data_IF_860413065724
#
_entry.id   IF_860413065724
#
_cell.length_a   1.000
_cell.length_b   1.000
_cell.length_c   1.000
_cell.angle_alpha   90.00
_cell.angle_beta   90.00
_cell.angle_gamma   90.00
#
_symmetry.space_group_name_H-M   'P 1'
#
loop_
_entity.id
_entity.type
_entity.pdbx_description
1 polymer ?
#
# COMPACT_ATOMS: atom_id res chain seq x y z
N UNK A 1 11.07 -30.72 5.19
CA UNK A 1 11.29 -29.21 4.42
C UNK A 1 10.75 -28.15 5.48
N UNK A 2 11.68 -27.22 4.99
CA UNK A 2 12.57 -26.32 5.68
C UNK A 2 11.15 -25.19 6.14
N UNK A 3 11.15 -24.69 7.20
CA UNK A 3 10.01 -23.12 7.65
C UNK A 3 10.42 -22.20 6.61
N UNK A 4 11.82 -22.12 6.35
CA UNK A 4 12.19 -21.08 5.42
C UNK A 4 11.31 -20.96 3.99
N UNK A 5 11.28 -22.27 3.59
CA UNK A 5 10.52 -22.33 2.04
C UNK A 5 9.11 -22.11 2.49
N UNK A 6 8.89 -22.18 3.28
CA UNK A 6 7.04 -21.71 3.84
C UNK A 6 7.22 -20.53 3.92
N UNK A 7 8.18 -19.93 4.67
CA UNK A 7 7.82 -18.05 4.56
C UNK A 7 8.63 -17.61 3.18
N UNK A 8 8.91 -17.96 2.43
CA UNK A 8 9.70 -17.54 1.28
C UNK A 8 8.74 -17.58 0.00
N UNK A 9 7.34 -18.45 0.38
CA UNK A 9 6.67 -18.58 -0.90
C UNK A 9 5.24 -17.92 -0.56
N UNK A 10 4.75 -16.96 -0.72
CA UNK A 10 3.65 -15.98 -0.84
C UNK A 10 2.74 -16.03 -1.48
N UNK A 11 1.67 -15.59 -1.26
CA UNK A 11 0.34 -14.79 -2.01
C UNK A 11 0.69 -13.67 -2.04
N UNK A 12 0.63 -13.03 -3.24
CA UNK A 12 1.08 -11.39 -3.48
C UNK A 12 0.07 -10.84 -4.33
N UNK A 13 -0.24 -9.62 -3.93
CA UNK A 13 -1.28 -8.64 -5.07
C UNK A 13 -0.27 -7.88 -5.66
N UNK A 14 -0.41 -8.20 -7.20
CA UNK A 14 0.57 -7.14 -8.24
C UNK A 14 -0.46 -5.82 -8.19
N UNK A 15 -0.03 -4.87 -7.80
CA UNK A 15 -0.47 -3.53 -8.84
C UNK A 15 0.32 -2.99 -9.51
N UNK A 16 -0.07 -1.96 -10.27
CA UNK A 16 0.92 -1.64 -11.23
C UNK A 16 0.16 0.24 -10.78
N UNK A 17 1.18 0.96 -10.85
CA UNK A 17 1.48 2.16 -10.46
C UNK A 17 2.21 3.32 -11.69
N UNK A 18 0.95 3.42 -12.95
CA UNK A 18 2.00 4.05 -13.98
C UNK A 18 2.24 2.71 -14.79
N UNK A 19 3.18 2.88 -15.24
CA UNK A 19 4.16 1.94 -16.45
C UNK A 19 4.51 0.73 -15.19
N UNK A 20 5.01 1.02 -13.82
CA UNK A 20 5.93 -0.14 -12.85
C UNK A 20 4.86 -0.78 -12.11
N UNK A 21 5.44 -2.02 -11.90
CA UNK A 21 5.15 -2.71 -11.35
C UNK A 21 5.12 -2.81 -9.82
N UNK A 22 4.33 -3.08 -8.78
CA UNK A 22 5.03 -3.61 -7.42
C UNK A 22 3.85 -4.61 -6.79
N UNK A 23 3.88 -4.93 -5.66
CA UNK A 23 3.58 -5.74 -4.87
C UNK A 23 3.00 -5.00 -3.46
N UNK A 24 2.04 -6.28 -3.17
CA UNK A 24 1.74 -6.24 -1.79
C UNK A 24 1.69 -8.07 -1.18
N UNK A 25 1.93 -8.10 -0.07
CA UNK A 25 1.06 -9.07 0.63
C UNK A 25 -0.17 -9.21 0.85
N UNK A 26 -0.27 -10.97 0.20
CA UNK A 26 -1.83 -10.52 -0.04
C UNK A 26 -2.98 -10.33 1.17
N UNK A 27 -2.44 -10.63 2.34
CA UNK A 27 -3.13 -10.57 3.30
C UNK A 27 -3.18 -8.83 4.12
N UNK A 28 -2.42 -8.23 3.25
CA UNK A 28 -2.89 -6.93 3.62
C UNK A 28 -3.97 -5.85 2.49
N UNK A 29 -4.29 -6.81 1.95
CA UNK A 29 -4.31 -6.30 0.73
C UNK A 29 -6.41 -6.42 1.39
N UNK A 30 -7.53 -5.57 1.61
CA UNK A 30 -8.74 -6.23 1.86
C UNK A 30 -9.23 -5.95 0.59
N UNK A 31 -9.49 -5.04 -0.36
CA UNK A 31 -9.95 -5.26 -1.08
C UNK A 31 -9.93 -4.25 -2.65
N UNK A 32 -10.60 -4.13 -4.18
CA UNK A 32 -10.35 -3.16 -4.81
C UNK A 32 -11.45 -3.02 -5.10
N UNK A 33 -11.31 -1.76 -4.99
CA UNK A 33 -12.95 -1.05 -5.62
C UNK A 33 -12.74 0.34 -6.79
N UNK A 34 -13.99 0.21 -7.02
CA UNK A 34 -14.18 1.38 -8.14
C UNK A 34 -13.48 2.69 -7.62
N UNK A 35 -13.19 3.31 -8.40
CA UNK A 35 -12.66 5.05 -7.86
C UNK A 35 -14.10 5.65 -7.34
N UNK A 36 -14.19 6.29 -6.18
CA UNK A 36 -14.84 6.73 -5.64
C UNK A 36 -14.36 8.27 -5.35
N UNK A 37 -15.96 9.26 -5.15
CA UNK A 37 -15.46 10.63 -4.38
C UNK A 37 -14.46 10.82 -3.47
N UNK A 38 -13.36 11.42 -3.35
CA UNK A 38 -12.20 12.03 -2.55
C UNK A 38 -12.90 13.35 -2.36
N UNK A 39 -12.97 13.25 -0.59
CA UNK A 39 -12.94 14.36 0.11
C UNK A 39 -11.72 15.17 0.46
N UNK A 40 -11.74 16.04 0.17
CA UNK A 40 -10.33 17.39 0.53
C UNK A 40 -10.51 17.58 1.44
N UNK A 41 -9.75 17.75 2.47
CA UNK A 41 -9.00 18.57 3.94
C UNK A 41 -8.68 20.35 3.20
N UNK A 42 -8.66 20.83 3.95
CA UNK A 42 -7.97 22.41 3.74
C UNK A 42 -7.09 22.34 4.61
N UNK A 43 -6.59 21.52 5.55
CA UNK A 43 -5.41 21.32 5.93
C UNK A 43 -4.88 19.38 5.91
N UNK A 44 -4.01 19.15 5.10
CA UNK A 44 -3.44 17.48 4.83
C UNK A 44 -1.95 17.61 4.53
N UNK A 45 -1.25 16.45 5.20
CA UNK A 45 -0.30 16.39 4.61
C UNK A 45 0.21 15.93 3.23
N UNK A 46 1.19 16.02 2.57
CA UNK A 46 2.18 15.76 1.73
C UNK A 46 1.56 14.12 0.63
N UNK A 47 1.36 13.52 2.47
CA UNK A 47 0.96 11.35 2.11
C UNK A 47 -0.73 11.62 2.19
N UNK A 48 -1.06 12.61 2.11
CA UNK A 48 -3.02 12.36 2.36
C UNK A 48 -3.47 13.19 1.44
N UNK A 49 -4.13 12.62 0.44
CA UNK A 49 -4.88 13.51 -0.36
C UNK A 49 -6.06 13.47 -0.19
N UNK A 50 -6.41 13.27 0.75
CA UNK A 50 -8.14 12.97 0.80
C UNK A 50 -8.56 11.56 1.70
N UNK A 51 -9.60 11.44 2.00
CA UNK A 51 -10.54 10.65 2.20
C UNK A 51 -11.25 10.22 1.06
N UNK A 52 -12.01 8.71 1.28
CA UNK A 52 -12.90 8.35 0.77
C UNK A 52 -14.11 7.66 1.85
N UNK A 53 -15.22 7.42 1.50
CA UNK A 53 -16.05 6.75 2.50
C UNK A 53 -16.24 4.99 2.19
N UNK A 54 -15.79 4.17 2.99
CA UNK A 54 -16.09 2.91 2.39
C UNK A 54 -17.04 2.40 3.47
N UNK A 55 -17.95 1.70 3.36
CA UNK A 55 -18.47 1.11 4.54
C UNK A 55 -19.12 2.03 5.19
N UNK A 56 -19.42 3.07 5.40
CA UNK A 56 -19.72 3.67 6.35
C UNK A 56 -18.15 4.17 7.18
N UNK A 57 -17.31 3.79 6.68
CA UNK A 57 -15.91 4.49 7.74
C UNK A 57 -14.99 5.04 6.72
N UNK A 58 -14.23 6.23 6.86
CA UNK A 58 -13.71 7.06 6.64
C UNK A 58 -12.21 5.77 6.30
N UNK A 59 -11.56 6.19 5.06
CA UNK A 59 -10.32 5.91 4.77
C UNK A 59 -9.31 6.96 3.99
N UNK A 60 -8.50 6.88 4.26
CA UNK A 60 -7.39 8.02 3.95
C UNK A 60 -7.05 7.42 2.57
N UNK A 61 -6.36 8.71 1.45
CA UNK A 61 -6.24 8.24 0.41
C UNK A 61 -4.56 8.54 0.36
N UNK A 62 -4.00 7.87 0.07
CA UNK A 62 -2.39 7.82 0.08
C UNK A 62 -2.05 7.54 -1.50
N UNK A 63 -1.13 8.58 -2.07
CA UNK A 63 -1.04 8.64 -3.64
C UNK A 63 0.46 7.99 -3.55
N UNK A 64 0.84 6.79 -3.00
CA UNK A 64 2.54 6.15 -2.89
C UNK A 64 3.30 6.19 -3.92
N UNK A 65 2.79 6.96 -5.44
CA UNK A 65 3.19 6.52 -6.68
C UNK A 65 4.17 7.63 -6.64
N UNK A 66 3.32 8.57 -5.97
CA UNK A 66 4.60 9.77 -5.73
C UNK A 66 5.94 9.68 -5.39
N UNK A 67 5.65 9.08 -4.20
CA UNK A 67 6.96 8.41 -3.42
C UNK A 67 7.12 7.45 -4.23
N UNK A 68 7.24 6.89 -5.00
CA UNK A 68 7.85 5.40 -5.44
C UNK A 68 8.31 5.63 -7.11
N UNK A 69 7.51 6.91 -7.59
CA UNK A 69 8.05 6.70 -8.50
C UNK A 69 8.11 8.05 -9.41
N UNK A 70 7.72 9.50 -8.23
CA UNK A 70 8.33 10.61 -8.72
C UNK A 70 7.23 10.78 -9.10
N UNK A 71 6.30 10.18 -9.12
CA UNK A 71 4.85 11.37 -10.32
C UNK A 71 3.49 10.92 -9.59
N UNK A 72 2.86 11.65 -9.87
CA UNK A 72 1.49 11.57 -9.14
C UNK A 72 0.56 10.31 -9.85
N UNK A 73 0.12 9.76 -9.97
CA UNK A 73 -0.70 9.12 -10.66
C UNK A 73 -1.69 10.02 -11.76
N UNK A 74 -1.59 9.38 -13.13
CA UNK A 74 -2.66 10.33 -14.07
C UNK A 74 -3.53 10.09 -14.31
N UNK A 75 -3.96 8.65 -14.05
CA UNK A 75 -5.03 8.01 -14.33
C UNK A 75 -5.46 6.61 -13.04
N UNK A 76 -6.59 7.31 -12.44
CA UNK A 76 -7.08 6.20 -10.99
C UNK A 76 -8.08 5.52 -11.92
N UNK A 77 -7.37 4.10 -11.87
CA UNK A 77 -8.45 3.43 -12.46
C UNK A 77 -9.17 2.52 -11.25
N UNK A 78 -8.51 2.18 -10.06
CA UNK A 78 -8.97 1.68 -8.76
C UNK A 78 -8.66 2.03 -7.24
N UNK A 79 -8.96 2.04 -6.42
CA UNK A 79 -8.47 2.29 -4.88
C UNK A 79 -8.39 1.45 -4.73
N UNK A 80 -6.91 0.60 -4.04
CA UNK A 80 -6.63 -0.62 -3.32
C UNK A 80 -6.92 -0.28 -1.76
N UNK A 81 -7.65 -1.03 -1.59
CA UNK A 81 -8.22 -1.00 0.31
C UNK A 81 -6.81 -1.77 0.82
N UNK A 82 -6.22 -1.25 1.63
CA UNK A 82 -5.12 -2.65 2.15
C UNK A 82 -5.38 -1.91 3.40
N UNK A 83 -4.30 -3.20 4.56
CA UNK A 83 -4.30 -2.72 5.84
C UNK A 83 -3.13 -2.89 6.48
N UNK A 84 -2.82 -1.57 7.08
CA UNK A 84 -1.00 -1.91 7.67
C UNK A 84 -1.30 -2.39 9.05
N UNK A 85 -2.34 -2.80 9.44
CA UNK A 85 -1.87 -3.23 10.84
C UNK A 85 -3.04 -4.85 10.78
N UNK A 86 -2.96 -5.69 11.28
CA UNK A 86 -3.40 -6.47 10.88
C UNK A 86 -4.74 -7.19 12.06
N UNK A 87 -5.61 -6.37 12.45
CA UNK A 87 -6.57 -6.18 13.87
C UNK A 87 -7.50 -5.38 13.42
N UNK A 88 -7.24 -4.45 12.72
CA UNK A 88 -8.26 -2.90 12.87
C UNK A 88 -8.39 -2.22 11.65
N UNK A 89 -9.89 -2.02 11.05
CA UNK A 89 -10.03 -1.46 10.01
C UNK A 89 -9.84 0.13 10.41
N UNK A 90 -9.28 0.43 11.26
CA UNK A 90 -8.74 1.91 11.25
C UNK A 90 -7.41 1.72 10.63
N UNK A 91 -6.61 0.98 10.62
CA UNK A 91 -5.77 0.76 9.37
C UNK A 91 -5.59 0.73 8.12
N UNK A 92 -7.14 0.87 7.73
CA UNK A 92 -7.26 0.60 6.19
C UNK A 92 -6.64 2.00 5.81
N UNK A 93 -5.91 2.00 4.65
CA UNK A 93 -5.52 2.97 3.66
C UNK A 93 -5.83 2.71 2.65
N UNK A 94 -6.21 3.50 1.86
CA UNK A 94 -6.61 3.73 0.11
C UNK A 94 -5.50 3.66 -0.82
N UNK A 95 -5.20 3.13 -1.69
CA UNK A 95 -4.25 3.27 -2.42
C UNK A 95 -4.54 3.39 -4.15
N UNK A 96 -4.27 4.73 -4.49
CA UNK A 96 -4.86 4.60 -6.39
C UNK A 96 -3.86 3.71 -7.04
N UNK A 97 -4.57 3.27 -8.16
CA UNK A 97 -3.72 1.81 -9.22
C UNK A 97 -4.25 2.80 -10.04
N UNK A 98 -3.38 2.14 -11.07
CA UNK A 98 -3.72 2.05 -12.26
C UNK A 98 -4.59 1.47 -13.41
N UNK A 99 -4.55 0.69 -12.93
CA UNK A 99 -4.83 -0.78 -13.54
C UNK A 99 -5.39 -1.62 -12.53
N UNK A 100 -5.84 -2.69 -12.77
CA UNK A 100 -6.83 -4.16 -12.29
C UNK A 100 -5.23 -5.43 -11.78
N UNK A 101 -5.32 -5.41 -10.28
CA UNK A 101 -4.37 -6.14 -9.63
C UNK A 101 -4.91 -7.50 -9.91
N UNK A 102 -3.63 -8.16 -9.57
CA UNK A 102 -3.42 -9.54 -10.18
C UNK A 102 -2.96 -10.42 -8.68
N UNK A 103 -3.52 -11.53 -8.12
CA UNK A 103 -3.01 -12.33 -7.29
C UNK A 103 -2.02 -13.14 -7.90
N UNK A 104 -1.05 -13.55 -7.80
CA UNK A 104 -0.48 -14.48 -7.70
C UNK A 104 0.79 -14.61 -6.28
N UNK A 105 1.24 -16.64 -6.58
CA UNK A 105 2.32 -17.21 -5.62
C UNK A 105 3.65 -16.87 -6.21
N UNK A 106 4.65 -16.30 -5.16
CA UNK A 106 5.54 -15.98 -5.35
C UNK A 106 6.53 -16.15 -4.09
N UNK A 107 7.93 -16.36 -4.56
CA UNK A 107 9.02 -16.31 -3.58
C UNK A 107 10.16 -15.18 -3.37
N UNK A 108 9.50 -14.78 -2.39
CA UNK A 108 10.34 -13.84 -1.80
C UNK A 108 11.81 -13.60 -1.18
N UNK A 109 12.08 -12.89 -1.54
CA UNK A 109 13.87 -12.76 -0.41
C UNK A 109 13.78 -11.36 0.04
N UNK A 110 13.96 -11.47 1.31
CA UNK A 110 13.91 -10.24 2.17
C UNK A 110 14.53 -9.18 1.87
N UNK A 111 14.27 -7.97 2.32
CA UNK A 111 14.70 -6.82 1.87
C UNK A 111 16.56 -6.99 2.69
N UNK A 112 17.14 -6.17 2.13
CA UNK A 112 18.59 -6.28 2.81
C UNK A 112 18.69 -4.63 3.25
N UNK A 113 19.70 -4.50 4.25
CA UNK A 113 19.42 -3.40 5.28
C UNK A 113 20.38 -2.10 3.87
N UNK A 114 20.88 -2.11 2.62
CA UNK A 114 20.94 -1.14 2.14
C UNK A 114 19.96 -0.96 1.24
N UNK A 115 18.48 -1.64 1.09
CA UNK A 115 17.33 -1.55 0.17
C UNK A 115 16.69 0.35 1.01
N UNK A 116 16.02 0.37 0.15
CA UNK A 116 14.99 1.75 0.32
C UNK A 116 14.07 1.34 1.78
N UNK A 117 13.71 2.13 2.82
CA UNK A 117 12.83 1.74 3.95
C UNK A 117 11.44 1.20 2.86
N UNK A 118 10.84 1.39 1.97
CA UNK A 118 9.88 1.15 1.27
C UNK A 118 9.79 -0.40 1.01
N UNK A 119 10.85 -1.21 1.17
CA UNK A 119 11.15 -2.37 0.11
C UNK A 119 10.82 -2.77 1.70
N UNK A 120 9.75 -4.50 1.40
CA UNK A 120 9.47 -5.22 2.41
C UNK A 120 10.44 -6.46 1.57
N UNK A 121 10.79 -6.45 0.67
CA UNK A 121 10.80 -7.70 0.13
C UNK A 121 11.37 -7.73 -1.41
N UNK A 122 11.85 -8.75 -2.14
CA UNK A 122 11.97 -8.72 -3.65
C UNK A 122 11.18 -10.03 -3.69
N UNK A 123 10.93 -9.85 -5.46
CA UNK A 123 9.99 -11.32 -6.19
C UNK A 123 10.08 -11.12 -7.55
N UNK A 124 10.25 -12.17 -8.21
CA UNK A 124 10.02 -12.14 -9.59
C UNK A 124 9.23 -12.82 -10.18
N UNK A 125 8.49 -12.33 -11.39
CA UNK A 125 7.52 -11.98 -11.64
C UNK A 125 7.82 -12.19 -13.14
N UNK A 126 7.28 -13.44 -14.13
CA UNK A 126 7.54 -12.78 -15.49
C UNK A 126 8.89 -12.35 -16.06
N UNK A 127 9.70 -13.13 -15.54
CA UNK A 127 11.29 -12.26 -15.90
C UNK A 127 11.35 -10.56 -14.97
N UNK A 128 10.45 -10.51 -14.45
CA UNK A 128 10.63 -8.72 -13.75
C UNK A 128 10.92 -9.17 -12.32
N UNK A 129 11.99 -8.39 -11.71
CA UNK A 129 12.46 -8.45 -10.27
C UNK A 129 11.07 -7.08 -9.87
N UNK A 130 10.44 -7.42 -8.83
CA UNK A 130 9.53 -6.76 -8.44
C UNK A 130 9.31 -6.37 -6.97
N UNK A 131 9.21 -4.96 -6.79
CA UNK A 131 9.78 -4.94 -4.87
C UNK A 131 7.68 -4.93 -4.42
N UNK A 132 8.67 -5.54 -3.19
CA UNK A 132 6.95 -5.84 -2.21
C UNK A 132 6.88 -4.87 -1.33
N UNK A 133 6.14 -4.12 -1.20
CA UNK A 133 5.86 -2.95 -0.80
C UNK A 133 5.50 -2.66 1.16
N UNK A 134 6.17 -1.94 1.54
CA UNK A 134 6.02 -1.99 3.15
C UNK A 134 5.62 -0.94 3.48
N UNK A 135 4.19 -0.76 3.58
CA UNK A 135 2.91 -0.18 4.27
C UNK A 135 3.28 0.99 4.79
N UNK A 136 4.00 0.39 6.31
CA UNK A 136 3.90 1.41 7.04
C UNK A 136 5.19 2.24 6.93
N UNK A 137 6.37 2.27 6.23
CA UNK A 137 6.75 3.10 5.38
C UNK A 137 6.55 3.96 4.61
N UNK A 138 5.49 3.78 4.11
CA UNK A 138 4.77 4.45 2.68
C UNK A 138 3.75 5.06 3.05
N UNK A 139 3.06 4.78 3.98
CA UNK A 139 2.00 5.54 4.25
C UNK A 139 1.85 6.15 6.05
N UNK A 140 1.44 7.13 5.93
CA UNK A 140 1.07 7.48 7.81
C UNK A 140 0.46 6.63 8.78
N UNK A 141 0.65 6.41 9.83
CA UNK A 141 0.26 5.37 10.52
C UNK A 141 -0.62 6.52 11.24
N UNK A 142 -1.25 5.16 12.26
CA UNK A 142 -2.27 5.50 13.45
C UNK A 142 -1.33 6.07 14.17
N UNK A 143 -0.61 5.86 14.25
CA UNK A 143 0.30 6.00 15.49
C UNK A 143 1.05 7.76 14.82
N UNK A 144 1.15 8.18 14.23
CA UNK A 144 1.22 9.67 13.91
C UNK A 144 -0.21 10.46 14.24
N UNK A 145 -0.98 9.81 13.76
CA UNK A 145 -2.56 10.57 14.29
C UNK A 145 -2.66 10.55 15.89
N UNK A 146 -2.33 9.54 16.66
CA UNK A 146 -2.36 9.56 18.08
C UNK A 146 -1.81 10.32 18.55
N UNK A 147 -0.06 10.50 18.14
CA UNK A 147 0.37 11.62 18.34
C UNK A 147 0.55 12.90 18.41
N UNK A 148 -0.57 13.40 17.85
CA UNK A 148 -1.47 14.88 17.65
C UNK A 148 -1.90 15.50 19.04
N UNK A 149 -2.92 14.63 19.00
CA UNK A 149 -3.82 15.34 20.42
C UNK A 149 -2.69 15.11 21.38
N UNK A 150 -2.06 14.37 21.67
CA UNK A 150 -0.97 14.48 22.85
C UNK A 150 -0.15 15.91 23.15
N UNK A 151 0.39 16.44 21.83
CA UNK A 151 1.31 17.38 21.35
C UNK A 151 0.13 18.76 22.00
N UNK A 152 -1.09 18.47 21.52
CA UNK A 152 -1.86 19.73 22.10
C UNK A 152 -2.36 19.90 23.86
N UNK A 153 -2.12 18.08 24.38
CA UNK A 153 -2.56 18.48 25.74
C UNK A 153 -1.57 19.42 26.59
#
# INVERSE_FOLDING_TARGET
MSFSEQLDSRSCVLLRLGERRFALAADQVAELVAPSRIFRFAHRSSQIDGVILRRGRVVAVCDVAEILTGKSLGMRRFYLIATRGQHSAMDWVALPVSGECELIQADLTPAGASDSPHVAAWLSHDGEVIEVLNLNALTPGAQTAASEPEAHA
#
